data_IF_955803428145
#
_entry.id   IF_955803428145
#
_cell.length_a   1.000
_cell.length_b   1.000
_cell.length_c   1.000
_cell.angle_alpha   90.00
_cell.angle_beta   90.00
_cell.angle_gamma   90.00
#
_symmetry.space_group_name_H-M   'P 1'
#
loop_
_entity.id
_entity.type
_entity.pdbx_description
1 polymer ?
#
# COMPACT_ATOMS: atom_id res chain seq x y z
N UNK A 1 -7.40 -5.24 25.69
CA UNK A 1 -6.38 -5.87 24.33
C UNK A 1 -6.23 -5.06 23.30
N UNK A 2 -5.45 -4.23 23.26
CA UNK A 2 -4.96 -3.20 22.77
C UNK A 2 -4.48 -3.50 21.62
N UNK A 3 -5.41 -3.77 20.52
CA UNK A 3 -5.04 -3.58 19.00
C UNK A 3 -4.01 -3.44 18.44
N UNK A 4 -2.90 -4.07 18.17
CA UNK A 4 -1.57 -3.09 17.63
C UNK A 4 -1.66 -2.38 16.24
N UNK A 5 -2.66 -1.07 15.91
CA UNK A 5 -2.85 -0.57 15.02
C UNK A 5 -1.29 -0.05 13.79
N UNK A 6 -1.61 -0.01 13.06
CA UNK A 6 -0.59 0.25 12.42
C UNK A 6 -0.36 1.66 12.85
N UNK A 7 0.49 2.27 13.22
CA UNK A 7 1.04 3.31 14.06
C UNK A 7 0.95 4.52 13.22
N UNK A 8 0.16 4.79 12.79
CA UNK A 8 -0.26 5.67 11.59
C UNK A 8 -1.63 6.74 12.33
N UNK A 9 -1.28 7.32 12.61
CA UNK A 9 -2.51 8.28 13.66
C UNK A 9 -3.09 9.37 12.52
N UNK A 10 -4.01 9.66 12.21
CA UNK A 10 -4.86 10.54 11.37
C UNK A 10 -4.72 11.55 11.95
N UNK A 11 -4.79 12.91 11.33
CA UNK A 11 -4.40 13.23 10.77
C UNK A 11 -2.74 12.84 9.98
N UNK A 12 -2.41 11.96 9.13
CA UNK A 12 -1.22 11.52 8.55
C UNK A 12 -0.20 13.07 7.94
N UNK A 13 1.15 13.42 8.65
CA UNK A 13 1.63 14.37 8.01
C UNK A 13 1.75 14.21 6.89
N UNK A 14 2.83 15.31 5.50
CA UNK A 14 3.21 15.24 4.39
C UNK A 14 4.78 14.01 4.53
N UNK A 15 4.54 12.97 4.35
CA UNK A 15 5.57 12.01 4.34
C UNK A 15 5.38 10.61 3.61
N UNK A 16 6.35 10.05 3.87
CA UNK A 16 6.33 8.07 2.96
C UNK A 16 6.47 7.60 4.60
N UNK A 17 5.06 6.32 4.33
CA UNK A 17 5.00 5.70 5.21
C UNK A 17 5.22 4.02 4.68
N UNK A 18 6.22 3.57 5.22
CA UNK A 18 5.61 2.44 4.60
C UNK A 18 5.47 0.99 6.29
N UNK A 19 4.68 -0.15 5.45
CA UNK A 19 4.17 -0.82 6.11
C UNK A 19 4.62 -2.15 5.44
N UNK A 20 4.95 -2.93 6.19
CA UNK A 20 5.78 -4.19 5.98
C UNK A 20 5.14 -5.56 6.33
N UNK A 21 4.20 -6.35 6.02
CA UNK A 21 3.23 -7.39 6.55
C UNK A 21 2.65 -7.96 5.59
N UNK A 22 2.43 -9.33 6.15
CA UNK A 22 1.20 -10.55 5.49
C UNK A 22 0.15 -10.20 5.14
N UNK A 23 -0.71 -11.13 5.29
CA UNK A 23 -2.64 -11.20 5.22
C UNK A 23 -3.17 -10.06 5.75
N UNK A 24 -2.48 -9.97 7.35
CA UNK A 24 -3.27 -9.06 7.86
C UNK A 24 -2.95 -7.31 7.74
N UNK A 25 -2.21 -7.44 7.48
CA UNK A 25 -1.61 -5.92 7.12
C UNK A 25 -2.83 -5.35 5.83
N UNK A 26 -3.03 -6.60 4.61
CA UNK A 26 -3.83 -6.12 3.45
C UNK A 26 -5.21 -5.36 4.64
N UNK A 27 -5.80 -6.43 5.66
CA UNK A 27 -7.01 -5.28 6.30
C UNK A 27 -6.87 -4.59 6.73
N UNK A 28 -5.89 -3.99 7.40
CA UNK A 28 -5.48 -2.85 8.26
C UNK A 28 -5.19 -1.70 7.10
N UNK A 29 -4.73 -2.16 5.77
CA UNK A 29 -4.81 -0.69 4.81
C UNK A 29 -6.07 -0.71 3.96
N UNK A 30 -6.56 -1.31 4.29
CA UNK A 30 -8.31 -1.21 3.92
C UNK A 30 -8.91 -0.50 4.78
N UNK A 31 -9.00 -0.87 6.48
CA UNK A 31 -9.30 -0.09 7.02
C UNK A 31 -8.50 1.47 7.25
N UNK A 32 -7.47 1.50 7.09
CA UNK A 32 -7.06 2.76 6.96
C UNK A 32 -7.62 3.49 5.77
N UNK A 33 -7.93 3.03 4.37
CA UNK A 33 -8.75 3.96 3.21
C UNK A 33 -10.37 4.20 3.90
N UNK A 34 -10.69 2.85 4.46
CA UNK A 34 -12.18 3.59 5.09
C UNK A 34 -12.22 4.81 5.76
N UNK A 35 -10.97 4.71 6.74
CA UNK A 35 -11.23 5.44 7.60
C UNK A 35 -11.00 6.88 7.05
N UNK A 36 -10.11 7.17 6.13
CA UNK A 36 -9.37 8.48 5.39
C UNK A 36 -10.35 8.63 4.36
N UNK A 37 -11.37 7.70 3.43
CA UNK A 37 -12.39 8.43 3.34
C UNK A 37 -13.86 8.71 3.18
N UNK A 38 -14.01 8.67 4.86
CA UNK A 38 -15.21 9.43 5.73
C UNK A 38 -14.75 10.67 6.17
N UNK A 39 -13.13 10.83 6.33
CA UNK A 39 -12.71 12.35 6.24
C UNK A 39 -12.40 12.85 5.24
N UNK A 40 -11.78 12.74 3.84
CA UNK A 40 -11.93 13.54 2.68
C UNK A 40 -11.80 12.48 1.57
N UNK A 41 -10.69 12.51 0.47
CA UNK A 41 -10.63 11.81 -0.50
C UNK A 41 -8.86 10.94 -0.24
N UNK A 42 -9.02 10.15 -0.78
CA UNK A 42 -7.97 9.59 -1.16
C UNK A 42 -8.07 8.78 -2.36
N UNK A 43 -6.72 8.75 -3.16
CA UNK A 43 -6.01 8.12 -3.60
C UNK A 43 -5.55 6.97 -3.73
N UNK A 44 -5.95 6.02 -4.30
CA UNK A 44 -5.50 4.50 -3.96
C UNK A 44 -5.11 3.86 -5.63
N UNK A 45 -3.93 3.46 -5.21
CA UNK A 45 -2.57 2.88 -6.55
C UNK A 45 -2.84 1.24 -5.97
N UNK A 46 -3.46 0.40 -6.09
CA UNK A 46 -3.42 -1.32 -6.14
C UNK A 46 -2.71 -1.36 -7.24
N UNK A 47 -1.00 -2.23 -6.44
CA UNK A 47 -0.32 -2.90 -7.42
C UNK A 47 -0.60 -4.29 -7.53
N UNK A 48 -0.61 -4.60 -6.09
CA UNK A 48 -0.82 -6.07 -5.67
C UNK A 48 -2.12 -6.94 -6.79
N UNK A 49 -2.93 -5.70 -7.07
CA UNK A 49 -4.62 -6.37 -7.62
C UNK A 49 -5.47 -7.31 -6.72
N UNK A 50 -4.96 -6.70 -5.64
CA UNK A 50 -6.15 -7.69 -4.40
C UNK A 50 -7.28 -6.70 -3.40
N UNK A 51 -7.02 -5.54 -3.48
CA UNK A 51 -7.78 -4.68 -2.63
C UNK A 51 -9.46 -5.34 -3.21
N UNK A 52 -10.08 -5.38 -1.92
CA UNK A 52 -11.51 -5.59 -1.99
C UNK A 52 -12.00 -4.33 -1.47
N UNK A 53 -12.97 -3.85 -2.39
CA UNK A 53 -13.73 -2.50 -2.18
C UNK A 53 -15.14 -2.78 -1.68
N UNK A 54 -15.66 -3.76 -1.09
CA UNK A 54 -16.72 -4.26 -0.75
C UNK A 54 -16.37 -4.16 1.11
N UNK A 55 -15.25 -4.58 1.25
CA UNK A 55 -14.66 -4.98 2.83
C UNK A 55 -14.68 -3.46 2.92
N UNK A 56 -13.89 -2.47 2.54
CA UNK A 56 -13.93 -1.00 2.39
C UNK A 56 -15.55 -0.29 2.31
N UNK A 57 -16.55 -0.76 1.74
CA UNK A 57 -17.94 -0.11 2.00
C UNK A 57 -18.74 -1.01 3.37
N UNK A 58 -18.33 -2.36 3.69
CA UNK A 58 -18.66 -2.57 4.62
C UNK A 58 -18.21 -2.15 5.97
N UNK A 59 -16.80 -1.60 5.92
CA UNK A 59 -15.93 -1.38 7.10
C UNK A 59 -16.54 0.30 7.26
N UNK A 60 -16.94 1.07 6.42
CA UNK A 60 -17.57 2.36 6.47
C UNK A 60 -19.10 2.51 6.68
N UNK A 61 -20.04 1.25 6.09
CA UNK A 61 -21.30 1.26 6.76
C UNK A 61 -21.63 1.62 8.11
N UNK A 62 -20.89 1.47 9.42
CA UNK A 62 -21.52 1.85 11.00
C UNK A 62 -21.17 3.30 10.90
N UNK A 63 -20.56 4.31 10.42
CA UNK A 63 -20.08 6.01 10.33
C UNK A 63 -20.89 6.63 9.38
N UNK A 64 -21.69 5.96 8.74
CA UNK A 64 -22.50 7.26 7.51
C UNK A 64 -23.82 6.35 7.31
N UNK A 65 -24.89 7.30 7.49
CA UNK A 65 -25.96 7.23 6.53
C UNK A 65 -26.02 7.18 5.07
N UNK A 66 -24.99 7.32 4.72
CA UNK A 66 -24.35 7.56 3.20
C UNK A 66 -22.91 7.02 2.72
N UNK A 67 -23.39 5.07 2.55
CA UNK A 67 -22.07 4.76 1.89
C UNK A 67 -21.41 5.30 0.98
N UNK A 68 -22.71 5.37 -0.21
CA UNK A 68 -21.99 5.50 -1.53
C UNK A 68 -21.50 6.89 -1.80
N UNK A 69 -21.67 7.92 -1.03
CA UNK A 69 -21.17 9.23 -0.98
C UNK A 69 -19.98 8.91 -0.46
N UNK A 70 -19.50 8.10 0.41
CA UNK A 70 -18.11 8.27 1.24
C UNK A 70 -17.29 7.36 0.08
N UNK A 71 -17.59 6.30 -0.45
CA UNK A 71 -16.90 5.59 -1.49
C UNK A 71 -17.02 6.05 -2.97
N UNK A 72 -17.35 7.01 -3.03
CA UNK A 72 -16.82 8.09 -4.07
C UNK A 72 -15.81 9.22 -3.86
N UNK A 73 -15.11 9.32 -2.71
CA UNK A 73 -13.74 10.17 -2.19
C UNK A 73 -12.79 9.31 -2.29
N UNK A 74 -12.50 7.34 -2.89
CA UNK A 74 -11.82 6.74 -3.16
C UNK A 74 -11.80 7.10 -4.81
N UNK A 75 -10.76 7.17 -5.02
CA UNK A 75 -9.91 7.10 -6.47
C UNK A 75 -9.18 5.83 -6.36
N UNK A 76 -9.85 4.89 -7.03
CA UNK A 76 -9.09 3.11 -7.63
C UNK A 76 -8.07 3.32 -8.45
N UNK A 77 -6.89 2.88 -9.02
CA UNK A 77 -6.38 2.64 -9.88
C UNK A 77 -5.61 1.31 -9.45
N UNK A 78 -5.66 0.40 -10.59
CA UNK A 78 -4.52 -1.13 -10.76
C UNK A 78 -3.74 -1.18 -11.54
N UNK A 79 -2.94 -1.46 -11.36
CA UNK A 79 -1.79 -1.81 -12.03
C UNK A 79 -1.32 -3.56 -11.98
N UNK A 80 -0.82 -4.18 -13.26
CA UNK A 80 -0.84 -5.26 -13.38
C UNK A 80 0.53 -5.49 -14.06
N UNK A 81 1.56 -4.41 -14.15
CA UNK A 81 2.76 -4.73 -14.50
C UNK A 81 3.52 -3.56 -13.95
N UNK A 82 4.72 -3.48 -13.29
CA UNK A 82 5.74 -2.45 -13.12
C UNK A 82 5.87 -1.15 -14.00
N UNK A 83 5.33 -1.63 -15.10
CA UNK A 83 5.63 -0.31 -16.28
C UNK A 83 4.30 0.27 -15.81
N UNK A 84 3.32 -0.56 -15.79
CA UNK A 84 2.08 0.07 -15.35
C UNK A 84 1.83 1.15 -14.21
N UNK A 85 2.55 0.58 -12.82
CA UNK A 85 3.13 1.24 -11.77
C UNK A 85 3.75 2.49 -12.17
N UNK A 86 4.34 2.55 -12.51
CA UNK A 86 5.03 3.90 -13.02
C UNK A 86 4.41 4.83 -14.06
N UNK A 87 3.84 4.48 -15.07
CA UNK A 87 3.25 5.24 -15.82
C UNK A 87 1.79 5.67 -14.47
N UNK A 88 1.15 4.74 -13.77
CA UNK A 88 -0.05 5.44 -12.64
C UNK A 88 0.84 6.75 -12.13
N UNK A 89 2.00 6.25 -11.54
CA UNK A 89 2.50 7.42 -10.87
C UNK A 89 2.99 8.62 -11.71
N UNK A 90 3.37 8.78 -12.55
CA UNK A 90 3.42 9.79 -13.85
C UNK A 90 2.50 10.65 -13.94
N UNK A 91 0.88 9.68 -13.99
CA UNK A 91 -0.23 10.42 -14.09
C UNK A 91 -0.50 10.91 -13.26
N UNK A 92 -0.52 10.25 -11.85
CA UNK A 92 -0.62 10.95 -10.71
C UNK A 92 0.17 12.75 -10.65
N UNK A 93 1.26 12.33 -10.60
CA UNK A 93 2.92 13.58 -10.56
C UNK A 93 1.82 14.16 -10.98
N UNK A 94 1.78 14.41 -12.73
CA UNK A 94 1.60 14.86 -13.24
C UNK A 94 -0.02 16.73 -12.96
N UNK A 95 -0.46 15.79 -11.96
CA UNK A 95 -1.65 16.54 -11.48
C UNK A 95 -1.23 16.03 -9.88
N UNK A 96 -0.52 16.89 -8.95
CA UNK A 96 -0.72 15.82 -7.67
C UNK A 96 -1.51 16.27 -6.87
N UNK A 97 -2.12 15.19 -6.21
CA UNK A 97 -3.38 15.19 -4.91
C UNK A 97 -2.50 16.22 -3.71
N UNK A 98 -3.50 16.68 -2.77
CA UNK A 98 -3.44 17.07 -2.03
C UNK A 98 -4.12 16.16 -0.88
N UNK A 99 -4.76 15.46 -1.28
CA UNK A 99 -5.29 14.19 -0.38
C UNK A 99 -3.96 12.88 -0.35
N UNK A 100 -4.64 12.25 0.67
CA UNK A 100 -3.41 11.02 0.82
C UNK A 100 -3.30 10.17 -0.58
N UNK A 101 -2.07 9.83 -0.20
CA UNK A 101 -2.18 8.20 -1.63
C UNK A 101 -1.58 7.24 -0.83
N UNK A 102 -2.42 6.09 -1.34
CA UNK A 102 -2.08 5.53 -0.51
C UNK A 102 -1.74 3.89 -1.96
N UNK A 103 -0.67 3.53 -1.33
CA UNK A 103 0.11 2.66 -2.31
C UNK A 103 0.12 0.99 -2.26
N UNK A 104 -0.98 -0.01 -2.39
CA UNK A 104 -1.53 -0.94 -2.22
C UNK A 104 -0.15 -1.99 -2.61
N UNK A 105 1.05 -3.01 -2.15
CA UNK A 105 1.38 -3.93 -2.41
C UNK A 105 2.39 -3.44 -3.30
N UNK A 106 3.17 -2.51 -3.35
CA UNK A 106 4.08 -1.85 -4.04
C UNK A 106 5.04 -2.98 -5.26
N UNK A 107 5.33 -3.83 -4.49
CA UNK A 107 6.61 -4.68 -4.82
C UNK A 107 6.07 -6.13 -5.37
N UNK A 108 4.47 -5.93 -5.72
CA UNK A 108 4.21 -7.42 -6.40
C UNK A 108 4.19 -7.16 -7.27
N UNK A 109 4.17 -6.39 -8.56
CA UNK A 109 4.55 -6.29 -10.07
C UNK A 109 5.99 -6.14 -10.39
N UNK A 110 6.97 -5.87 -9.57
CA UNK A 110 8.15 -5.76 -9.51
C UNK A 110 8.67 -7.41 -9.31
N UNK A 111 7.88 -8.07 -8.98
CA UNK A 111 8.50 -9.56 -8.08
C UNK A 111 8.63 -10.36 -9.68
N UNK A 112 7.90 -9.69 -10.48
CA UNK A 112 7.43 -10.71 -11.67
C UNK A 112 9.23 -11.11 -12.29
N UNK A 113 8.63 -12.57 -12.34
CA UNK A 113 10.26 -12.88 -12.86
C UNK A 113 10.86 -12.64 -14.52
N UNK A 114 9.64 -12.73 -15.25
CA UNK A 114 9.48 -12.00 -16.66
C UNK A 114 10.51 -10.80 -16.97
N UNK A 115 10.31 -10.02 -15.89
CA UNK A 115 11.03 -8.98 -15.71
C UNK A 115 12.59 -8.81 -15.38
N UNK A 116 13.27 -8.61 -16.30
CA UNK A 116 15.11 -8.43 -15.49
C UNK A 116 15.05 -7.68 -14.63
N UNK A 117 15.58 -8.03 -13.50
CA UNK A 117 16.21 -7.60 -12.19
C UNK A 117 16.80 -6.33 -12.29
N UNK A 118 17.39 -5.88 -13.30
CA UNK A 118 18.17 -4.66 -13.72
C UNK A 118 16.93 -3.47 -13.87
N UNK A 119 16.21 -4.26 -14.77
CA UNK A 119 14.84 -3.08 -15.38
C UNK A 119 13.62 -2.71 -14.05
N UNK A 120 13.42 -4.17 -13.31
CA UNK A 120 12.53 -3.87 -12.09
C UNK A 120 13.28 -2.51 -11.36
N UNK A 121 14.89 -2.34 -10.64
CA UNK A 121 15.57 -1.65 -10.45
C UNK A 121 15.00 -0.38 -10.52
N UNK A 122 15.42 -0.48 -11.90
CA UNK A 122 15.34 1.10 -12.75
C UNK A 122 14.36 1.39 -12.70
N UNK A 123 13.14 1.04 -13.06
CA UNK A 123 11.57 0.96 -13.12
C UNK A 123 11.36 1.40 -11.27
N UNK A 124 11.79 1.02 -10.66
CA UNK A 124 11.23 1.16 -8.92
C UNK A 124 12.36 2.39 -8.55
N UNK A 125 13.39 2.69 -9.14
CA UNK A 125 13.79 3.87 -8.47
C UNK A 125 12.96 4.95 -9.25
N UNK A 126 12.84 5.28 -10.22
CA UNK A 126 11.95 5.89 -10.82
C UNK A 126 10.69 6.29 -10.17
N UNK A 127 10.03 4.86 -9.84
CA UNK A 127 8.99 4.88 -9.09
C UNK A 127 8.89 5.87 -7.89
N UNK A 128 10.00 5.40 -7.04
CA UNK A 128 10.63 6.04 -5.27
C UNK A 128 10.81 7.62 -5.85
N UNK A 129 11.36 8.05 -6.83
CA UNK A 129 11.29 9.09 -7.26
C UNK A 129 10.14 10.13 -7.09
N UNK A 130 9.12 9.88 -7.91
CA UNK A 130 7.98 10.25 -7.83
C UNK A 130 6.76 10.19 -6.88
N UNK A 131 7.18 9.15 -5.63
CA UNK A 131 6.47 9.05 -4.50
C UNK A 131 6.87 10.25 -4.10
N UNK A 132 8.64 10.79 -3.90
CA UNK A 132 9.37 11.34 -3.23
C UNK A 132 8.24 12.95 -3.42
N UNK A 133 8.73 13.05 -4.56
CA UNK A 133 7.89 14.15 -5.31
C UNK A 133 6.38 14.45 -4.78
N UNK A 134 5.28 13.28 -4.53
CA UNK A 134 4.34 13.38 -4.60
C UNK A 134 4.00 13.86 -2.62
N UNK A 135 4.91 13.20 -1.86
CA UNK A 135 5.00 13.47 -0.38
C UNK A 135 5.45 14.81 0.06
N UNK A 136 5.67 15.40 -0.79
CA UNK A 136 5.81 17.43 -0.61
C UNK A 136 4.17 17.74 -0.59
N UNK A 137 3.60 17.12 -1.26
CA UNK A 137 1.91 17.62 -1.30
C UNK A 137 1.04 17.20 -0.30
N UNK A 138 1.16 15.84 -0.44
CA UNK A 138 0.30 14.68 0.78
C UNK A 138 0.61 13.75 1.34
N UNK A 139 0.53 13.01 2.48
CA UNK A 139 0.75 12.16 2.57
C UNK A 139 1.11 10.60 1.67
N UNK A 140 1.91 10.08 1.65
CA UNK A 140 2.27 9.09 1.04
C UNK A 140 1.91 7.84 1.91
N UNK A 141 1.49 6.38 1.76
CA UNK A 141 1.28 5.70 2.75
C UNK A 141 1.33 3.91 1.44
N UNK A 142 2.57 3.43 1.71
CA UNK A 142 3.17 2.19 0.95
C UNK A 142 3.07 1.03 1.43
N UNK A 143 2.08 0.07 1.05
CA UNK A 143 2.24 -1.15 2.04
C UNK A 143 2.92 -2.38 0.94
N UNK A 144 3.43 -3.55 1.69
CA UNK A 144 4.26 -4.37 0.90
C UNK A 144 4.17 -5.45 1.59
N UNK A 145 3.97 -6.71 0.76
CA UNK A 145 4.09 -8.24 1.54
C UNK A 145 5.76 -8.72 1.59
N UNK A 146 6.14 -8.98 2.63
CA UNK A 146 7.74 -9.95 3.04
C UNK A 146 8.24 -10.59 1.52
N UNK A 147 9.17 -10.54 1.08
CA UNK A 147 9.56 -11.03 -0.03
C UNK A 147 9.51 -12.48 -0.21
N UNK A 148 8.95 -13.40 -0.91
CA UNK A 148 9.34 -14.85 -1.19
C UNK A 148 10.13 -15.31 -0.77
N UNK A 149 10.47 -16.24 -0.39
CA UNK A 149 12.01 -16.73 -0.26
C UNK A 149 12.15 -17.42 -2.21
N UNK A 150 11.26 -18.19 -2.50
CA UNK A 150 11.29 -17.79 -4.12
C UNK A 150 11.97 -17.15 -5.14
N UNK A 151 11.81 -15.66 -4.42
CA UNK A 151 12.40 -14.65 -5.29
C UNK A 151 13.19 -13.63 -4.48
N UNK A 152 14.49 -14.68 -3.27
CA UNK A 152 15.43 -14.09 -2.83
C UNK A 152 16.55 -12.98 -3.05
N UNK A 153 16.77 -13.20 -4.63
CA UNK A 153 17.74 -12.33 -5.58
C UNK A 153 17.06 -10.98 -5.81
N UNK A 154 15.58 -10.77 -5.35
CA UNK A 154 14.61 -9.17 -5.48
C UNK A 154 14.57 -8.90 -3.84
N UNK A 155 15.29 -9.24 -2.55
CA UNK A 155 15.13 -8.76 -1.56
C UNK A 155 15.55 -7.34 -1.99
N UNK A 156 16.65 -7.00 -2.65
CA UNK A 156 17.30 -5.32 -2.86
C UNK A 156 16.36 -4.77 -3.32
N UNK A 157 15.31 -5.14 -4.28
CA UNK A 157 14.03 -3.90 -4.56
C UNK A 157 13.26 -3.66 -3.21
N UNK A 158 13.70 -4.63 -1.99
CA UNK A 158 12.44 -3.96 -0.68
C UNK A 158 13.67 -3.29 -0.11
N UNK A 159 15.15 -3.00 -0.05
CA UNK A 159 15.97 -2.41 0.34
C UNK A 159 16.30 -1.00 0.02
N UNK A 160 16.12 -1.36 -1.29
CA UNK A 160 15.47 -0.13 -2.12
C UNK A 160 14.66 0.95 -1.43
N UNK A 161 13.43 0.64 -1.43
CA UNK A 161 12.18 1.23 -0.98
C UNK A 161 12.36 1.63 0.48
N UNK A 162 13.15 0.45 1.66
CA UNK A 162 13.41 0.82 2.72
C UNK A 162 13.78 2.19 3.15
N UNK A 163 15.31 2.38 2.21
CA UNK A 163 16.19 3.55 2.06
C UNK A 163 15.42 4.99 1.41
N UNK A 164 13.82 4.77 1.06
CA UNK A 164 13.68 5.93 0.13
C UNK A 164 11.92 6.25 0.84
N UNK A 165 11.95 5.73 2.11
CA UNK A 165 10.89 6.12 2.91
C UNK A 165 11.24 6.95 4.51
N UNK A 166 9.96 7.80 5.17
CA UNK A 166 10.41 8.58 6.61
C UNK A 166 10.42 7.46 7.67
N UNK A 167 9.55 6.61 6.99
CA UNK A 167 8.64 6.33 8.42
C UNK A 167 8.90 4.55 8.12
N UNK A 168 9.28 3.42 8.40
CA UNK A 168 9.02 2.19 8.23
C UNK A 168 8.43 1.45 9.48
N UNK A 169 7.40 0.73 9.66
CA UNK A 169 6.62 -0.38 9.82
C UNK A 169 6.85 -1.91 9.63
N UNK A 170 7.65 -2.59 10.26
CA UNK A 170 7.44 -4.21 9.83
C UNK A 170 6.20 -4.99 10.74
N UNK A 171 5.83 -5.42 10.54
CA UNK A 171 4.68 -6.64 11.23
C UNK A 171 5.44 -7.19 12.03
N UNK A 172 5.79 -7.56 13.30
CA UNK A 172 6.56 -8.29 14.16
C UNK A 172 6.07 -10.09 14.32
N UNK A 173 7.60 -10.50 13.71
CA UNK A 173 6.83 -12.15 13.30
C UNK A 173 6.32 -12.97 14.09
N UNK A 174 6.06 -12.71 15.53
CA UNK A 174 5.13 -13.10 16.15
C UNK A 174 3.49 -13.27 15.33
N UNK A 175 3.03 -12.48 15.19
CA UNK A 175 1.91 -12.06 14.68
C UNK A 175 1.76 -13.05 13.20
N UNK A 176 2.61 -12.79 12.43
CA UNK A 176 2.83 -13.94 10.91
C UNK A 176 3.37 -15.40 11.64
N UNK A 177 4.12 -15.59 12.68
CA UNK A 177 3.15 -17.27 12.70
C UNK A 177 2.50 -17.67 13.79
N UNK A 178 1.47 -16.59 14.20
CA UNK A 178 0.23 -16.88 14.52
C UNK A 178 -0.95 -17.33 13.71
N UNK A 179 -0.65 -16.40 12.26
CA UNK A 179 -1.82 -16.39 11.21
C UNK A 179 -1.06 -17.21 10.24
N UNK A 180 0.02 -17.82 9.88
CA UNK A 180 0.15 -19.10 9.35
C UNK A 180 -0.29 -20.68 9.82
N UNK A 181 -0.24 -19.90 10.97
CA UNK A 181 -0.92 -21.84 12.20
C UNK A 181 -2.65 -21.34 11.87
N UNK A 182 -2.98 -20.45 12.24
CA UNK A 182 -4.82 -20.90 11.91
C UNK A 182 -5.08 -20.62 10.58
N UNK A 183 -4.39 -20.79 9.25
CA UNK A 183 -4.68 -20.79 8.07
C UNK A 183 -4.21 -22.23 7.94
N UNK A 184 -3.44 -23.36 8.50
CA UNK A 184 -3.48 -24.03 8.41
C UNK A 184 -4.36 -25.44 9.32
N UNK A 185 -5.19 -24.73 10.09
CA UNK A 185 -5.94 -25.62 10.89
C UNK A 185 -7.50 -25.45 10.23
N UNK A 186 -7.57 -24.00 9.39
CA UNK A 186 -8.74 -23.83 8.42
C UNK A 186 -9.01 -23.99 7.58
N UNK A 187 -8.02 -24.28 6.96
CA UNK A 187 -7.99 -24.78 5.25
C UNK A 187 -8.14 -25.98 5.08
#
# INVERSE_FOLDING_TARGET
MESSLIPFSTPLPSRRFLAIGAHALSDKMLELIAKLSLAQRVTVLDCGNRSNMYSVAKLIRPYTSDPVRVMCNIRLSRAFTCYQVLAMLQAVAANPPKEPLVVLDLLATFLDEDVELKDAQRLLDHSLGLLTQLSNSAPVVISVRPIPLIAHQRVVLLELLKNNVDVCWEEPLALQAAQQTQMLLFG
#
